data_IF_794169811932
#
_entry.id   IF_794169811932
#
_cell.length_a   1.000
_cell.length_b   1.000
_cell.length_c   1.000
_cell.angle_alpha   90.00
_cell.angle_beta   90.00
_cell.angle_gamma   90.00
#
_symmetry.space_group_name_H-M   'P 1'
#
loop_
_entity.id
_entity.type
_entity.pdbx_description
1 polymer ?
#
# COMPACT_ATOMS: atom_id res chain seq x y z
N UNK A 1 15.68 -8.97 0.63
CA UNK A 1 15.36 -7.67 0.53
C UNK A 1 13.44 -8.36 0.45
N UNK A 2 12.26 -8.32 1.49
CA UNK A 2 11.21 -8.49 1.05
C UNK A 2 10.24 -6.98 1.07
N UNK A 3 9.24 -6.81 -0.16
CA UNK A 3 8.44 -6.10 -0.15
C UNK A 3 6.79 -6.68 0.47
N UNK A 4 6.54 -5.48 1.25
CA UNK A 4 5.36 -5.72 1.64
C UNK A 4 4.35 -4.89 0.78
N UNK A 5 3.14 -5.32 0.45
CA UNK A 5 2.45 -4.10 -0.40
C UNK A 5 0.69 -3.40 0.33
N UNK A 6 0.39 -2.90 0.17
CA UNK A 6 -0.75 -1.97 0.50
C UNK A 6 -1.24 -1.50 -0.49
N UNK A 7 -2.76 -2.24 -0.76
CA UNK A 7 -3.94 -1.79 -2.07
C UNK A 7 -5.10 -1.90 -0.74
N UNK A 8 -6.05 -1.06 -1.18
CA UNK A 8 -7.11 -0.79 -0.81
C UNK A 8 -7.06 -0.92 1.12
N UNK A 9 -6.24 -0.41 1.51
CA UNK A 9 -6.75 -0.88 2.92
C UNK A 9 -6.15 -2.32 3.34
N UNK A 10 -5.92 -2.98 2.49
CA UNK A 10 -5.33 -4.29 2.58
C UNK A 10 -3.93 -4.54 2.30
N UNK A 11 -3.39 -4.97 3.51
CA UNK A 11 -1.66 -5.79 3.37
C UNK A 11 -1.41 -6.88 2.52
N UNK A 12 -0.38 -7.03 1.46
CA UNK A 12 -0.09 -8.16 0.88
C UNK A 12 1.24 -8.21 0.93
N UNK A 13 1.67 -9.47 1.25
CA UNK A 13 3.07 -10.64 1.17
C UNK A 13 3.39 -10.50 2.37
N UNK A 14 5.02 -10.65 3.10
CA UNK A 14 5.59 -10.15 2.42
C UNK A 14 6.17 -11.01 0.51
N UNK A 15 6.32 -10.46 -0.31
CA UNK A 15 6.81 -10.76 -1.44
C UNK A 15 8.14 -10.65 -1.91
N UNK A 16 8.84 -11.28 -3.06
CA UNK A 16 10.06 -11.43 -3.33
C UNK A 16 10.36 -10.52 -3.91
N UNK A 17 11.29 -9.61 -4.67
CA UNK A 17 11.32 -8.95 -5.72
C UNK A 17 11.15 -9.47 -6.75
N UNK A 18 10.94 -10.88 -7.66
CA UNK A 18 10.87 -12.04 -8.48
C UNK A 18 9.53 -12.09 -8.26
N UNK A 19 9.08 -12.14 -7.35
CA UNK A 19 7.06 -12.18 -6.81
C UNK A 19 6.52 -11.26 -7.00
N UNK A 20 6.93 -10.11 -6.64
CA UNK A 20 6.16 -8.52 -7.08
C UNK A 20 6.22 -8.18 -8.48
N UNK A 21 7.27 -8.39 -9.05
CA UNK A 21 7.71 -8.29 -10.70
C UNK A 21 6.85 -9.24 -11.05
N UNK A 22 6.72 -10.27 -10.92
CA UNK A 22 5.78 -11.38 -11.45
C UNK A 22 4.32 -11.09 -11.42
N UNK A 23 3.94 -10.67 -9.90
CA UNK A 23 2.44 -10.17 -9.70
C UNK A 23 2.03 -8.73 -10.46
N UNK A 24 2.92 -8.05 -10.56
CA UNK A 24 2.98 -6.96 -12.04
C UNK A 24 2.52 -7.43 -13.38
N UNK A 25 3.41 -8.13 -13.47
CA UNK A 25 3.44 -8.81 -14.81
C UNK A 25 2.08 -9.37 -15.07
N UNK A 26 1.62 -9.58 -14.16
CA UNK A 26 0.16 -10.85 -14.32
C UNK A 26 -0.79 -9.81 -14.34
N UNK A 27 -0.92 -8.48 -13.19
CA UNK A 27 -2.22 -7.36 -13.13
C UNK A 27 -2.49 -7.41 -11.96
N UNK A 28 -2.02 -8.70 -11.47
CA UNK A 28 -2.50 -8.88 -9.86
C UNK A 28 -1.85 -7.78 -8.93
N UNK A 29 -1.11 -7.75 -9.11
CA UNK A 29 -0.40 -6.05 -8.48
C UNK A 29 0.27 -5.11 -9.89
N UNK A 30 0.04 -3.70 -9.10
CA UNK A 30 -0.33 -2.37 -9.85
C UNK A 30 1.03 -1.23 -9.39
N UNK A 31 1.14 -0.97 -10.76
CA UNK A 31 3.01 -0.67 -10.45
C UNK A 31 2.63 1.12 -9.41
N UNK A 32 1.16 1.09 -8.99
CA UNK A 32 0.63 2.37 -8.34
C UNK A 32 0.58 1.65 -7.00
N UNK A 33 0.49 0.60 -6.78
CA UNK A 33 0.33 0.55 -5.17
C UNK A 33 1.38 0.26 -4.30
N UNK A 34 1.16 0.52 -3.51
CA UNK A 34 2.07 0.93 -2.35
C UNK A 34 3.07 -0.37 -2.14
N UNK A 35 4.18 -0.26 -2.15
CA UNK A 35 5.37 -1.24 -1.65
C UNK A 35 6.01 -0.67 0.07
N UNK A 36 6.33 -1.14 0.27
CA UNK A 36 7.61 -1.06 1.39
C UNK A 36 8.37 -2.14 1.75
N UNK A 37 9.86 -2.13 2.29
CA UNK A 37 11.13 -2.53 2.44
C UNK A 37 11.59 -3.13 4.18
N UNK A 38 12.13 -3.51 3.67
CA UNK A 38 13.32 -3.49 4.93
C UNK A 38 14.04 -1.92 5.64
N UNK A 39 14.92 -1.93 3.88
CA UNK A 39 15.64 -0.48 3.59
C UNK A 39 14.94 0.73 3.67
N UNK A 40 13.25 1.04 3.46
CA UNK A 40 12.22 2.35 3.00
C UNK A 40 11.98 2.79 4.62
N UNK A 41 12.13 4.31 4.01
CA UNK A 41 11.90 5.37 5.38
C UNK A 41 10.02 5.31 5.50
N UNK A 42 9.61 5.49 4.39
CA UNK A 42 8.25 5.26 3.96
C UNK A 42 7.59 3.96 2.81
N UNK A 43 6.49 4.29 2.52
CA UNK A 43 5.39 3.14 1.56
C UNK A 43 5.84 3.82 0.48
N UNK A 44 6.02 3.39 -1.08
CA UNK A 44 6.53 3.88 -1.79
C UNK A 44 6.02 3.13 -3.65
N UNK A 45 5.77 3.59 -4.13
CA UNK A 45 5.07 3.05 -5.13
C UNK A 45 6.10 1.64 -5.87
N UNK A 46 4.94 0.76 -6.12
CA UNK A 46 5.71 -0.32 -6.74
C UNK A 46 7.02 -0.24 -7.97
N UNK A 47 6.20 0.45 -8.84
CA UNK A 47 6.88 0.83 -9.72
C UNK A 47 8.16 1.22 -9.01
N UNK A 48 8.49 2.28 -8.34
CA UNK A 48 9.62 2.68 -8.00
C UNK A 48 10.73 1.53 -7.40
N UNK A 49 10.42 0.63 -6.29
CA UNK A 49 10.52 -0.71 -6.03
C UNK A 49 11.47 -1.56 -6.97
N UNK A 50 10.42 -1.78 -7.89
CA UNK A 50 10.82 -3.09 -9.10
C UNK A 50 11.43 -2.48 -10.42
N UNK A 51 10.89 -1.28 -10.48
CA UNK A 51 11.04 -0.34 -12.18
C UNK A 51 12.37 0.26 -12.16
N UNK A 52 13.19 0.79 -10.89
CA UNK A 52 14.88 1.06 -11.00
C UNK A 52 14.04 2.84 -11.40
N UNK A 53 15.22 3.06 -10.69
CA UNK A 53 15.24 4.55 -10.19
C UNK A 53 15.33 5.50 -11.86
N UNK A 54 14.01 5.73 -12.15
CA UNK A 54 14.52 7.79 -12.74
C UNK A 54 13.77 9.03 -11.98
N UNK A 55 13.63 9.47 -11.33
CA UNK A 55 13.59 10.36 -10.87
C UNK A 55 12.18 11.05 -10.71
N UNK A 56 11.18 11.29 -10.00
CA UNK A 56 9.85 11.81 -10.09
C UNK A 56 9.50 12.00 -8.68
N UNK A 57 9.03 13.44 -8.43
CA UNK A 57 9.12 14.43 -7.06
C UNK A 57 7.63 13.59 -6.44
N UNK A 58 7.60 13.79 -4.79
CA UNK A 58 6.55 13.39 -4.15
C UNK A 58 5.20 13.51 -4.66
N UNK A 59 4.32 12.76 -5.58
CA UNK A 59 3.49 12.61 -5.29
C UNK A 59 2.33 12.56 -3.67
N UNK A 60 2.22 13.75 -3.32
CA UNK A 60 1.03 14.07 -2.07
C UNK A 60 0.40 15.12 -2.48
N UNK A 61 -0.88 14.97 -3.02
CA UNK A 61 -1.49 15.89 -1.49
C UNK A 61 -3.21 14.97 -1.25
N UNK A 62 -3.50 14.24 -0.33
CA UNK A 62 -4.47 14.51 0.49
C UNK A 62 -5.36 13.75 0.25
N UNK A 63 -5.84 12.71 1.04
CA UNK A 63 -7.60 12.62 1.75
C UNK A 63 -8.36 11.53 0.51
N UNK A 64 -8.92 10.23 0.68
CA UNK A 64 -8.76 9.65 1.94
C UNK A 64 -9.79 8.64 1.74
N UNK A 65 -10.29 8.05 2.83
CA UNK A 65 -11.81 7.99 2.81
C UNK A 65 -12.50 8.53 4.00
N UNK A 66 -13.02 9.23 4.60
CA UNK A 66 -14.11 10.23 5.07
C UNK A 66 -15.47 9.33 5.89
N UNK A 67 -15.54 8.59 4.99
CA UNK A 67 -16.42 7.14 5.64
C UNK A 67 -15.55 5.86 5.97
N UNK A 68 -15.70 5.84 7.31
CA UNK A 68 -16.86 5.19 8.28
C UNK A 68 -18.00 5.39 6.93
N UNK A 69 -18.01 4.24 6.07
CA UNK A 69 -19.29 3.22 5.75
C UNK A 69 -19.75 2.21 7.13
N UNK A 70 -18.83 2.30 7.72
CA UNK A 70 -19.64 1.37 9.08
C UNK A 70 -18.80 2.66 10.20
N UNK A 71 -20.39 3.49 10.71
CA UNK A 71 -20.20 4.09 11.58
C UNK A 71 -19.54 2.83 12.94
N UNK A 72 -18.09 3.20 13.64
CA UNK A 72 -18.18 3.07 14.88
C UNK A 72 -18.60 4.05 16.02
N UNK A 73 -20.01 3.18 15.85
CA UNK A 73 -20.68 3.73 17.64
C UNK A 73 -19.29 3.59 18.69
N UNK A 74 -19.05 4.63 18.82
CA UNK A 74 -18.14 4.86 20.45
C UNK A 74 -19.84 5.07 21.66
N UNK A 75 -20.80 4.82 21.05
CA UNK A 75 -21.83 4.91 22.27
C UNK A 75 -22.77 3.71 21.79
N UNK A 76 -22.30 2.38 22.37
CA UNK A 76 -23.31 1.27 22.80
C UNK A 76 -22.21 0.60 24.24
N UNK A 77 -22.36 1.65 25.06
CA UNK A 77 -22.42 0.86 26.61
C UNK A 77 -23.61 1.29 27.42
N UNK A 78 -24.57 0.66 26.94
CA UNK A 78 -25.90 0.93 27.63
C UNK A 78 -25.70 1.48 29.30
N UNK A 79 -26.35 2.57 29.62
CA UNK A 79 -26.67 2.81 30.68
C UNK A 79 -27.87 2.46 31.33
N UNK A 80 -28.72 1.47 32.01
CA UNK A 80 -29.77 0.99 32.66
C UNK A 80 -29.66 1.29 34.27
#
# INVERSE_FOLDING_TARGET
MMIHVSREGQQFGPYTQEDAQAYLAEGSLLATDLGWTDGSAEWVPLSQLVGGEVGAPPAVPGTGCPKCGAGLETDQVICL
#
